data_IF_155136443145
#
_entry.id   IF_155136443145
#
_cell.length_a   1.000
_cell.length_b   1.000
_cell.length_c   1.000
_cell.angle_alpha   90.00
_cell.angle_beta   90.00
_cell.angle_gamma   90.00
#
_symmetry.space_group_name_H-M   'P 1'
#
loop_
_entity.id
_entity.type
_entity.pdbx_description
1 polymer ?
#
# COMPACT_ATOMS: atom_id res chain seq x y z
N UNK A 1 27.59 -30.25 -48.45
CA UNK A 1 27.98 -28.81 -47.85
C UNK A 1 26.86 -28.32 -46.89
N UNK A 2 27.10 -28.05 -46.07
CA UNK A 2 28.57 -27.81 -44.92
C UNK A 2 28.64 -26.02 -44.45
N UNK A 3 27.90 -25.72 -43.52
CA UNK A 3 28.75 -25.02 -42.48
C UNK A 3 27.60 -24.81 -41.19
N UNK A 4 28.78 -25.40 -40.43
CA UNK A 4 28.05 -25.33 -38.84
C UNK A 4 29.09 -24.20 -38.36
N UNK A 5 28.45 -23.51 -37.42
CA UNK A 5 28.47 -22.24 -36.75
C UNK A 5 28.52 -23.11 -35.15
N UNK A 6 29.64 -23.42 -34.32
CA UNK A 6 30.26 -23.83 -32.95
C UNK A 6 30.53 -22.29 -32.17
N UNK A 7 29.37 -22.52 -31.41
CA UNK A 7 29.65 -21.32 -29.97
C UNK A 7 29.14 -21.95 -28.74
N UNK A 8 29.76 -21.76 -27.58
CA UNK A 8 29.95 -22.77 -26.48
C UNK A 8 29.09 -22.48 -25.90
N UNK A 9 28.40 -24.08 -25.61
CA UNK A 9 27.01 -24.28 -25.05
C UNK A 9 26.96 -24.06 -23.67
N UNK A 10 25.66 -23.27 -23.61
CA UNK A 10 24.84 -24.11 -22.10
C UNK A 10 23.63 -24.45 -22.86
N UNK A 11 23.65 -25.48 -23.10
CA UNK A 11 22.18 -26.22 -23.85
C UNK A 11 21.29 -26.61 -22.72
N UNK A 12 21.07 -26.06 -22.23
CA UNK A 12 19.26 -26.33 -21.94
C UNK A 12 17.87 -25.65 -22.18
N UNK A 13 17.84 -26.51 -23.62
CA UNK A 13 16.35 -25.96 -24.37
C UNK A 13 15.49 -26.13 -23.40
N UNK A 14 14.76 -24.98 -23.25
CA UNK A 14 13.30 -25.24 -22.51
C UNK A 14 12.46 -25.88 -23.49
N UNK A 15 11.69 -26.90 -23.64
CA UNK A 15 10.89 -27.53 -23.99
C UNK A 15 9.46 -26.73 -23.45
N UNK A 16 9.16 -26.13 -24.80
CA UNK A 16 7.84 -25.50 -24.64
C UNK A 16 6.16 -26.44 -24.64
N UNK A 17 6.52 -27.61 -24.20
CA UNK A 17 5.75 -28.52 -24.15
C UNK A 17 4.69 -28.60 -23.00
N UNK A 18 3.69 -27.95 -23.31
CA UNK A 18 2.51 -28.18 -22.04
C UNK A 18 2.74 -28.95 -20.51
N UNK A 19 2.88 -28.26 -19.64
CA UNK A 19 2.68 -28.23 -18.09
C UNK A 19 2.51 -26.21 -17.82
N UNK A 20 1.24 -26.51 -17.00
CA UNK A 20 0.48 -25.55 -15.72
C UNK A 20 1.30 -24.47 -15.92
N UNK A 21 0.18 -23.30 -16.40
CA UNK A 21 0.04 -21.95 -16.41
C UNK A 21 0.43 -20.98 -14.85
N UNK A 22 1.40 -22.03 -13.98
CA UNK A 22 1.25 -20.75 -13.19
C UNK A 22 3.14 -21.18 -12.22
N UNK A 23 3.75 -21.78 -13.32
CA UNK A 23 5.08 -21.67 -12.71
C UNK A 23 6.08 -20.55 -12.94
N UNK A 24 5.91 -19.83 -14.15
CA UNK A 24 6.33 -18.76 -14.49
C UNK A 24 6.36 -17.36 -13.54
N UNK A 25 4.84 -17.09 -12.90
CA UNK A 25 4.68 -16.40 -11.91
C UNK A 25 5.73 -16.20 -10.67
N UNK A 26 5.84 -17.65 -10.21
CA UNK A 26 6.51 -17.72 -9.18
C UNK A 26 8.34 -17.42 -9.22
N UNK A 27 8.65 -17.33 -10.69
CA UNK A 27 10.22 -17.07 -11.22
C UNK A 27 10.39 -15.86 -11.12
N UNK A 28 9.19 -15.21 -11.94
CA UNK A 28 9.61 -13.59 -11.93
C UNK A 28 9.49 -12.98 -10.52
N UNK A 29 8.53 -13.31 -9.46
CA UNK A 29 8.65 -12.90 -8.24
C UNK A 29 9.64 -13.40 -7.36
N UNK A 30 10.42 -14.32 -7.27
CA UNK A 30 11.21 -14.89 -7.12
C UNK A 30 12.64 -14.23 -7.60
N UNK A 31 12.96 -13.96 -8.60
CA UNK A 31 13.81 -13.11 -9.23
C UNK A 31 13.55 -11.42 -8.69
N UNK A 32 12.34 -10.83 -8.87
CA UNK A 32 12.61 -9.68 -8.32
C UNK A 32 12.77 -9.69 -6.73
N UNK A 33 11.93 -10.70 -5.77
CA UNK A 33 12.68 -10.69 -4.37
C UNK A 33 14.10 -10.57 -4.39
N UNK A 34 15.15 -11.30 -5.10
CA UNK A 34 16.25 -11.53 -4.87
C UNK A 34 17.32 -10.29 -5.20
N UNK A 35 16.62 -9.72 -6.14
CA UNK A 35 17.08 -7.71 -6.58
C UNK A 35 16.76 -6.96 -5.62
N UNK A 36 16.13 -6.80 -4.85
CA UNK A 36 15.91 -6.05 -3.47
C UNK A 36 16.86 -6.91 -2.56
N UNK A 37 16.80 -7.88 -2.32
CA UNK A 37 17.53 -8.40 -1.65
C UNK A 37 19.06 -8.17 -1.21
N UNK A 38 19.67 -8.22 -2.57
CA UNK A 38 21.16 -7.79 -2.96
C UNK A 38 21.34 -6.57 -2.41
N UNK A 39 20.82 -5.69 -2.70
CA UNK A 39 20.78 -3.94 -3.13
C UNK A 39 20.83 -3.65 -1.36
N UNK A 40 20.70 -4.38 -0.15
CA UNK A 40 20.58 -3.55 1.06
C UNK A 40 21.40 -3.64 1.92
N UNK A 41 22.73 -3.28 2.40
CA UNK A 41 22.87 -3.08 3.60
C UNK A 41 22.30 -2.44 4.24
N UNK A 42 21.70 -2.47 5.55
CA UNK A 42 20.60 -2.12 6.04
C UNK A 42 21.40 -0.60 6.82
N UNK A 43 20.96 0.46 6.42
CA UNK A 43 20.86 1.95 7.39
C UNK A 43 19.85 2.57 7.40
N UNK A 44 19.05 1.98 7.65
CA UNK A 44 17.22 3.26 8.53
C UNK A 44 16.03 2.67 8.24
N UNK A 45 15.57 2.90 9.61
CA UNK A 45 14.09 2.29 10.05
C UNK A 45 12.95 2.89 9.07
N UNK A 46 13.29 4.27 8.38
CA UNK A 46 12.21 5.03 7.64
C UNK A 46 12.50 4.29 6.40
N UNK A 47 13.18 3.84 5.37
CA UNK A 47 13.20 2.79 4.16
C UNK A 47 12.72 1.19 4.38
N UNK A 48 12.72 1.08 5.62
CA UNK A 48 11.93 -0.33 5.72
C UNK A 48 10.26 -0.11 5.68
N UNK A 49 9.96 0.91 6.51
CA UNK A 49 8.58 1.53 6.08
C UNK A 49 7.53 2.24 5.25
N UNK A 50 8.43 2.51 4.19
CA UNK A 50 8.10 3.14 3.29
C UNK A 50 7.96 2.13 1.75
N UNK A 51 8.80 0.94 2.22
CA UNK A 51 9.07 -0.47 1.45
C UNK A 51 7.82 -1.20 1.98
N UNK A 52 7.31 -1.25 3.03
CA UNK A 52 6.07 -2.37 3.70
C UNK A 52 4.93 -1.19 3.19
N UNK A 53 4.50 0.12 3.11
CA UNK A 53 3.58 0.36 2.95
C UNK A 53 3.62 0.02 1.20
N UNK A 54 4.77 0.04 0.43
CA UNK A 54 4.49 -0.32 -1.37
C UNK A 54 4.22 -1.53 -0.83
N UNK A 55 4.48 -2.76 -0.47
CA UNK A 55 4.50 -3.92 -0.29
C UNK A 55 3.09 -3.97 0.14
N UNK A 56 2.36 -3.90 0.96
CA UNK A 56 1.06 -3.95 1.10
C UNK A 56 -0.15 -3.60 1.13
N UNK A 57 0.41 -2.13 -0.22
CA UNK A 57 -0.67 -1.84 -1.09
C UNK A 57 -0.42 -2.74 -2.51
N UNK A 58 0.49 -3.26 -3.03
CA UNK A 58 0.24 -4.61 -4.06
C UNK A 58 -0.45 -5.65 -3.45
N UNK A 59 -0.28 -6.43 -2.17
CA UNK A 59 -1.18 -7.25 -2.03
C UNK A 59 -2.64 -6.97 -1.87
N UNK A 60 -2.70 -5.29 -1.01
CA UNK A 60 -4.24 -4.81 -1.23
C UNK A 60 -4.91 -5.11 -2.82
N UNK A 61 -3.89 -4.28 -3.77
CA UNK A 61 -4.18 -4.12 -4.72
C UNK A 61 -4.79 -5.83 -5.35
N UNK A 62 -3.41 -6.51 -5.55
CA UNK A 62 -4.12 -8.12 -5.73
C UNK A 62 -5.30 -8.17 -5.41
N UNK A 63 -5.25 -8.53 -4.39
CA UNK A 63 -6.65 -9.08 -3.36
C UNK A 63 -7.52 -8.02 -4.00
N UNK A 64 -7.78 -7.06 -3.58
CA UNK A 64 -8.96 -6.30 -4.73
C UNK A 64 -9.34 -6.28 -5.54
N UNK A 65 -8.43 -6.83 -6.85
CA UNK A 65 -8.61 -6.75 -8.18
C UNK A 65 -9.46 -8.12 -8.17
N UNK A 66 -8.78 -9.45 -7.68
CA UNK A 66 -9.36 -10.64 -7.54
C UNK A 66 -10.89 -10.57 -7.00
N UNK A 67 -11.19 -10.15 -5.89
CA UNK A 67 -12.36 -9.94 -5.19
C UNK A 67 -13.51 -9.08 -5.99
N UNK A 68 -12.79 -8.27 -6.75
CA UNK A 68 -14.16 -7.71 -7.50
C UNK A 68 -14.15 -8.23 -8.86
N UNK A 69 -13.02 -8.89 -9.54
CA UNK A 69 -13.50 -9.83 -10.53
C UNK A 69 -14.10 -10.87 -10.23
N UNK A 70 -14.64 -11.92 -9.02
CA UNK A 70 -14.99 -12.52 -8.25
C UNK A 70 -16.66 -11.86 -8.12
N UNK A 71 -16.81 -10.72 -8.29
CA UNK A 71 -17.85 -10.13 -7.75
C UNK A 71 -18.39 -10.37 -9.21
N UNK A 72 -17.77 -9.19 -10.18
CA UNK A 72 -18.18 -9.32 -11.60
C UNK A 72 -18.67 -10.33 -12.40
N UNK A 73 -18.09 -11.27 -12.08
CA UNK A 73 -18.32 -12.67 -12.78
C UNK A 73 -19.65 -13.53 -12.28
N UNK A 74 -20.15 -13.22 -11.29
CA UNK A 74 -21.54 -13.30 -10.46
C UNK A 74 -20.86 -14.34 -9.50
N UNK A 75 -20.09 -14.85 -9.02
CA UNK A 75 -19.65 -15.60 -8.14
C UNK A 75 -19.83 -15.34 -6.48
N UNK A 76 -20.70 -16.35 -5.54
CA UNK A 76 -21.23 -15.40 -4.54
C UNK A 76 -19.86 -16.18 -3.66
N UNK A 77 -19.53 -15.32 -3.15
CA UNK A 77 -18.34 -15.63 -1.97
C UNK A 77 -19.37 -16.11 -0.99
N UNK A 78 -18.94 -16.68 -0.04
CA UNK A 78 -19.47 -17.20 1.43
C UNK A 78 -18.86 -16.91 2.30
N UNK A 79 -17.54 -16.77 2.25
CA UNK A 79 -16.92 -16.17 3.18
C UNK A 79 -15.89 -15.99 3.02
N UNK A 80 -14.58 -15.96 4.22
CA UNK A 80 -13.01 -15.69 3.64
C UNK A 80 -12.55 -16.38 5.44
N UNK A 81 -11.40 -16.82 4.89
CA UNK A 81 -10.94 -17.34 5.87
C UNK A 81 -9.49 -16.82 6.20
N UNK A 82 -8.97 -16.29 7.66
CA UNK A 82 -7.67 -15.65 7.67
C UNK A 82 -6.53 -16.73 8.33
N UNK A 83 -5.75 -16.65 7.87
CA UNK A 83 -5.32 -17.85 8.52
C UNK A 83 -3.54 -17.27 9.81
N UNK A 84 -3.50 -17.50 11.22
CA UNK A 84 -2.63 -17.35 11.73
C UNK A 84 -1.50 -18.32 12.10
N UNK A 85 0.06 -18.20 12.08
CA UNK A 85 0.37 -19.62 12.74
C UNK A 85 0.20 -19.46 14.11
N UNK A 86 0.54 -19.98 14.90
CA UNK A 86 0.54 -20.49 16.42
C UNK A 86 1.93 -19.96 16.76
N UNK A 87 2.69 -20.47 16.25
CA UNK A 87 4.39 -20.51 16.77
C UNK A 87 5.32 -19.35 16.59
N UNK A 88 4.17 -18.09 16.59
CA UNK A 88 4.85 -16.97 16.37
C UNK A 88 4.96 -16.37 17.67
N UNK A 89 5.69 -15.91 18.40
CA UNK A 89 5.73 -15.74 19.64
C UNK A 89 4.50 -14.53 20.36
N UNK A 90 4.39 -13.68 19.46
CA UNK A 90 4.06 -12.37 19.65
C UNK A 90 3.11 -11.56 18.64
N UNK A 91 2.02 -10.92 18.60
CA UNK A 91 1.49 -10.00 17.90
C UNK A 91 2.70 -9.02 17.47
N UNK A 92 2.69 -8.72 16.78
CA UNK A 92 4.19 -7.69 15.68
C UNK A 92 3.12 -6.56 15.70
N UNK A 93 3.67 -5.27 15.80
CA UNK A 93 3.01 -4.30 15.71
C UNK A 93 2.41 -3.87 14.01
N UNK A 94 3.20 -5.09 13.21
CA UNK A 94 2.85 -5.27 11.81
C UNK A 94 1.79 -5.92 11.58
N UNK A 95 1.84 -7.17 12.28
CA UNK A 95 1.04 -7.88 12.02
C UNK A 95 -0.87 -7.56 12.57
N UNK A 96 -0.84 -7.15 14.00
CA UNK A 96 -2.00 -5.91 14.52
C UNK A 96 -1.80 -5.00 13.20
N UNK A 97 -1.72 -4.18 12.44
CA UNK A 97 -2.14 -3.59 11.11
C UNK A 97 -2.56 -4.34 10.37
N UNK A 98 -1.80 -5.58 9.96
CA UNK A 98 -2.28 -6.09 8.79
C UNK A 98 -3.88 -6.90 9.39
N UNK A 99 -4.43 -7.21 10.39
CA UNK A 99 -5.81 -7.36 11.20
C UNK A 99 -6.53 -6.22 11.04
N UNK A 100 -6.39 -5.09 11.65
CA UNK A 100 -6.91 -4.13 11.64
C UNK A 100 -7.18 -4.02 9.93
N UNK A 101 -6.46 -3.92 8.83
CA UNK A 101 -6.28 -3.53 7.85
C UNK A 101 -7.67 -4.92 7.31
N UNK A 102 -7.39 -5.95 7.45
CA UNK A 102 -7.98 -7.26 7.16
C UNK A 102 -9.50 -6.82 7.87
N UNK A 103 -9.84 -6.16 8.49
CA UNK A 103 -11.19 -5.68 9.46
C UNK A 103 -12.09 -4.92 8.19
N UNK A 104 -10.89 -3.21 8.13
CA UNK A 104 -11.49 -2.05 7.22
C UNK A 104 -11.78 -3.44 5.94
N UNK A 105 -11.02 -4.41 4.87
CA UNK A 105 -11.20 -5.05 3.57
C UNK A 105 -12.44 -5.92 3.84
N UNK A 106 -12.83 -6.64 4.98
CA UNK A 106 -14.05 -7.19 5.15
C UNK A 106 -15.42 -6.57 5.06
N UNK A 107 -15.21 -5.50 6.16
CA UNK A 107 -16.12 -4.94 6.53
C UNK A 107 -17.37 -5.25 7.73
N UNK A 108 -17.61 -4.97 9.03
CA UNK A 108 -18.46 -5.10 10.20
C UNK A 108 -19.36 -6.15 9.78
N UNK A 109 -20.17 -6.09 8.58
CA UNK A 109 -21.37 -6.43 8.06
C UNK A 109 -21.14 -7.99 7.75
N UNK A 110 -19.75 -8.15 7.15
CA UNK A 110 -19.23 -9.43 7.18
C UNK A 110 -18.63 -10.37 7.52
N UNK A 111 -18.13 -9.78 8.49
CA UNK A 111 -17.84 -10.41 10.05
C UNK A 111 -18.36 -11.52 9.96
N UNK A 112 -19.75 -11.81 10.12
CA UNK A 112 -20.24 -13.26 10.43
C UNK A 112 -19.67 -14.27 9.39
N UNK A 113 -19.29 -13.74 8.07
CA UNK A 113 -18.33 -14.34 7.22
C UNK A 113 -17.59 -14.92 7.10
N UNK A 114 -16.87 -14.43 8.29
CA UNK A 114 -14.95 -15.21 8.69
C UNK A 114 -15.11 -16.16 9.76
N UNK A 115 -14.27 -17.05 9.37
CA UNK A 115 -13.08 -18.23 10.12
C UNK A 115 -11.91 -17.32 10.20
N UNK A 116 -11.59 -17.20 11.43
CA UNK A 116 -10.46 -17.22 11.93
C UNK A 116 -9.72 -18.49 12.40
N UNK A 117 -8.36 -19.05 11.57
CA UNK A 117 -7.94 -20.39 11.71
C UNK A 117 -6.08 -20.18 12.30
N UNK A 118 -6.26 -20.48 13.62
CA UNK A 118 -4.79 -21.13 14.25
C UNK A 118 -3.89 -22.13 13.39
N UNK A 119 -2.31 -22.00 13.11
CA UNK A 119 -2.16 -23.02 12.35
C UNK A 119 -1.25 -22.95 12.91
N UNK A 120 0.06 -24.64 12.35
CA UNK A 120 1.28 -25.09 12.41
C UNK A 120 1.08 -25.30 14.00
N UNK A 121 0.10 -26.53 14.53
CA UNK A 121 0.10 -26.44 15.86
C UNK A 121 0.62 -27.45 16.12
N UNK A 122 1.16 -28.55 14.75
CA UNK A 122 1.87 -29.87 15.13
C UNK A 122 3.22 -29.11 15.13
N UNK A 123 4.01 -27.72 15.28
CA UNK A 123 5.25 -27.51 15.17
C UNK A 123 6.09 -26.86 16.46
N UNK A 124 4.09 -27.01 17.35
CA UNK A 124 4.26 -26.16 18.88
C UNK A 124 5.26 -27.16 19.42
N UNK A 125 6.11 -27.07 20.23
CA UNK A 125 6.86 -27.64 21.46
C UNK A 125 6.73 -27.41 22.38
N UNK A 126 5.88 -26.26 23.11
CA UNK A 126 5.18 -25.92 24.74
C UNK A 126 3.58 -25.59 24.10
N UNK A 127 3.05 -27.10 24.51
CA UNK A 127 1.92 -26.91 24.41
C UNK A 127 0.92 -25.73 25.28
N UNK A 128 1.39 -25.65 26.20
CA UNK A 128 1.00 -24.83 27.50
C UNK A 128 0.96 -23.31 26.65
N UNK A 129 2.03 -22.98 26.69
CA UNK A 129 2.28 -21.49 25.96
C UNK A 129 1.97 -21.65 24.29
N UNK A 130 1.54 -22.45 23.78
CA UNK A 130 0.84 -22.47 22.51
C UNK A 130 -0.50 -22.29 22.92
N UNK A 131 -1.45 -22.66 23.60
CA UNK A 131 -2.50 -22.37 24.62
C UNK A 131 -3.09 -21.15 24.77
N UNK A 132 -2.06 -20.53 25.89
CA UNK A 132 -2.15 -19.15 25.77
C UNK A 132 -2.10 -18.15 25.23
N UNK A 133 -1.26 -18.34 24.08
CA UNK A 133 -1.14 -17.47 22.44
C UNK A 133 -2.66 -17.72 22.39
N UNK A 134 -3.43 -19.04 21.76
CA UNK A 134 -4.08 -18.88 21.11
C UNK A 134 -4.98 -18.35 21.99
N UNK A 135 -5.33 -18.55 23.42
CA UNK A 135 -6.42 -17.53 24.05
C UNK A 135 -6.06 -16.40 24.23
N UNK A 136 -4.93 -15.51 24.24
CA UNK A 136 -4.68 -14.14 23.81
C UNK A 136 -4.92 -13.83 22.26
N UNK A 137 -5.30 -14.49 21.03
CA UNK A 137 -5.52 -14.40 19.98
C UNK A 137 -6.83 -14.42 20.01
N UNK A 138 -7.19 -15.04 20.63
CA UNK A 138 -9.16 -15.44 20.80
C UNK A 138 -9.57 -14.17 21.35
N UNK A 139 -9.63 -13.78 22.64
CA UNK A 139 -10.00 -13.06 23.34
C UNK A 139 -9.21 -11.07 23.05
N UNK A 140 -8.27 -11.08 23.00
CA UNK A 140 -7.75 -9.72 22.71
C UNK A 140 -7.52 -9.15 21.26
N UNK A 141 -6.67 -10.08 20.41
CA UNK A 141 -6.82 -9.77 19.18
C UNK A 141 -8.25 -9.82 18.39
N UNK A 142 -8.39 -11.00 18.26
CA UNK A 142 -9.99 -11.33 17.75
C UNK A 142 -11.24 -11.14 18.31
N UNK A 143 -10.91 -10.70 19.75
CA UNK A 143 -12.12 -10.50 20.72
C UNK A 143 -13.40 -9.77 19.63
N UNK A 144 -13.01 -8.86 19.10
CA UNK A 144 -14.10 -7.72 18.31
C UNK A 144 -14.87 -8.59 17.09
N UNK A 145 -13.79 -9.30 16.50
CA UNK A 145 -14.43 -9.68 15.40
C UNK A 145 -15.60 -11.11 15.65
N UNK A 146 -15.32 -11.78 17.05
CA UNK A 146 -16.12 -12.82 17.14
C UNK A 146 -17.16 -12.05 18.03
N UNK A 147 -16.59 -10.86 18.91
CA UNK A 147 -18.44 -11.04 19.27
C UNK A 147 -19.16 -10.67 18.39
N UNK A 148 -18.67 -9.84 17.08
CA UNK A 148 -19.48 -9.47 15.53
C UNK A 148 -19.66 -11.23 14.93
N UNK A 149 -19.37 -11.86 15.17
CA UNK A 149 -20.20 -13.23 14.45
C UNK A 149 -18.80 -14.15 13.86
N UNK A 150 -17.56 -13.71 13.87
CA UNK A 150 -16.98 -14.53 13.41
C UNK A 150 -16.52 -15.51 14.17
N UNK A 151 -16.35 -16.52 13.38
CA UNK A 151 -15.74 -17.99 14.14
C UNK A 151 -14.30 -17.81 14.35
N UNK A 152 -13.75 -18.57 15.48
CA UNK A 152 -12.46 -19.08 15.29
C UNK A 152 -12.10 -20.64 16.04
N UNK A 153 -11.46 -20.97 14.92
CA UNK A 153 -10.86 -22.43 15.35
C UNK A 153 -9.35 -22.65 15.37
N UNK A 154 -8.62 -23.81 15.40
CA UNK A 154 -7.87 -24.15 15.14
C UNK A 154 -7.88 -25.18 13.94
N UNK A 155 -6.67 -25.12 12.94
CA UNK A 155 -6.47 -26.09 11.91
C UNK A 155 -5.28 -27.02 12.73
N UNK A 156 -5.37 -28.40 12.80
CA UNK A 156 -4.79 -29.38 13.56
C UNK A 156 -3.81 -30.11 12.30
N UNK A 157 -4.15 -29.52 10.86
CA UNK A 157 -2.88 -30.13 9.99
C UNK A 157 -3.45 -31.13 9.23
N UNK A 158 -4.98 -31.49 9.24
CA UNK A 158 -5.43 -32.94 8.33
C UNK A 158 -6.08 -32.22 7.74
N UNK A 159 -6.36 -33.14 6.58
CA UNK A 159 -7.80 -33.04 5.46
C UNK A 159 -9.19 -32.40 6.40
N UNK A 160 -9.42 -33.60 7.39
CA UNK A 160 -10.74 -33.48 7.86
C UNK A 160 -10.84 -31.91 8.99
N UNK A 161 -9.84 -31.71 9.50
CA UNK A 161 -9.93 -30.07 10.07
C UNK A 161 -9.98 -29.14 8.80
N UNK A 162 -9.43 -29.43 8.00
CA UNK A 162 -9.47 -28.29 6.78
C UNK A 162 -10.93 -28.08 6.04
N UNK A 163 -11.65 -29.59 5.97
CA UNK A 163 -13.07 -29.74 5.55
C UNK A 163 -13.94 -29.37 6.42
N UNK A 164 -13.76 -29.32 7.54
CA UNK A 164 -14.71 -28.78 9.03
C UNK A 164 -14.29 -27.39 8.94
N UNK A 165 -13.44 -26.37 8.90
CA UNK A 165 -13.03 -24.71 8.55
C UNK A 165 -13.73 -24.68 7.34
N UNK A 166 -13.75 -25.51 6.08
CA UNK A 166 -14.44 -24.66 5.00
C UNK A 166 -15.91 -24.96 5.25
N UNK A 167 -16.47 -26.05 5.91
CA UNK A 167 -18.36 -26.26 5.70
C UNK A 167 -18.27 -25.40 7.14
N UNK A 168 -17.91 -24.49 7.73
CA UNK A 168 -18.87 -23.57 8.69
C UNK A 168 -19.33 -22.15 7.52
N UNK A 169 -18.98 -22.49 5.71
CA UNK A 169 -18.89 -21.30 5.18
C UNK A 169 -19.87 -21.94 4.25
N UNK A 170 -19.98 -23.01 3.77
CA UNK A 170 -20.59 -23.42 2.94
C UNK A 170 -21.97 -22.92 3.17
N UNK A 171 -22.59 -23.26 4.35
CA UNK A 171 -24.03 -23.38 4.13
C UNK A 171 -24.73 -21.87 4.49
N UNK A 172 -23.36 -20.42 4.69
CA UNK A 172 -24.07 -19.20 4.56
C UNK A 172 -24.42 -18.52 3.40
N UNK A 173 -25.15 -17.53 3.55
CA UNK A 173 -25.66 -16.87 2.25
C UNK A 173 -24.90 -16.80 1.83
N UNK A 174 -24.56 -15.66 0.48
CA UNK A 174 -23.70 -14.69 -0.15
C UNK A 174 -23.43 -13.64 0.61
N UNK A 175 -22.28 -13.07 0.77
CA UNK A 175 -21.95 -11.60 1.71
C UNK A 175 -20.89 -10.97 0.70
N UNK A 176 -21.71 -9.70 0.48
CA UNK A 176 -20.16 -8.87 -0.38
C UNK A 176 -19.23 -8.09 0.64
N UNK A 177 -18.05 -8.20 0.35
CA UNK A 177 -17.36 -7.70 1.44
C UNK A 177 -17.22 -5.87 1.31
N UNK A 178 -16.76 -5.15 2.13
CA UNK A 178 -16.20 -3.47 2.12
C UNK A 178 -16.28 -3.25 1.29
N UNK A 179 -14.69 -3.54 0.22
CA UNK A 179 -14.15 -3.14 -0.23
C UNK A 179 -14.21 -3.86 -1.73
N UNK A 180 -15.60 -4.57 -1.78
CA UNK A 180 -16.66 -4.98 -3.37
C UNK A 180 -17.14 -3.85 -3.67
N UNK A 181 -18.04 -3.60 -2.34
CA UNK A 181 -19.32 -2.69 -2.03
C UNK A 181 -18.25 -0.88 -2.26
N UNK A 182 -17.16 -0.64 -2.31
CA UNK A 182 -16.63 0.35 -2.47
C UNK A 182 -15.99 0.67 -3.68
N UNK A 183 -15.38 0.04 -4.16
CA UNK A 183 -14.96 0.09 -5.80
C UNK A 183 -15.95 -0.46 -6.46
N UNK A 184 -16.52 -1.68 -6.86
CA UNK A 184 -17.55 -1.61 -7.32
C UNK A 184 -19.25 -1.04 -7.57
N UNK A 185 -19.79 -0.80 -6.39
CA UNK A 185 -21.08 -0.29 -6.24
C UNK A 185 -20.73 1.46 -6.02
N UNK A 186 -19.79 1.71 -5.51
CA UNK A 186 -19.47 3.07 -4.71
C UNK A 186 -19.02 3.61 -5.82
N UNK A 187 -17.77 2.74 -6.46
CA UNK A 187 -16.84 3.24 -7.73
C UNK A 187 -15.84 4.15 -7.22
N UNK A 188 -15.43 3.64 -5.89
CA UNK A 188 -14.21 4.56 -5.91
C UNK A 188 -13.08 3.81 -6.08
N UNK A 189 -11.96 4.70 -5.99
CA UNK A 189 -10.36 4.25 -6.35
C UNK A 189 -9.92 3.25 -4.85
N UNK A 190 -8.90 2.56 -5.37
CA UNK A 190 -8.64 1.53 -4.05
C UNK A 190 -7.94 2.79 -3.06
N UNK A 191 -7.55 3.63 -3.22
CA UNK A 191 -6.91 4.57 -2.31
C UNK A 191 -7.69 5.27 -1.38
N UNK A 192 -9.26 5.54 -1.87
CA UNK A 192 -10.57 5.91 -1.26
C UNK A 192 -11.10 5.15 -0.65
N UNK A 193 -11.00 3.67 -0.54
CA UNK A 193 -11.69 2.38 0.03
C UNK A 193 -11.28 2.53 1.53
N UNK A 194 -11.70 2.42 2.80
CA UNK A 194 -11.67 2.23 3.62
C UNK A 194 -9.99 1.58 3.87
N UNK A 195 -9.96 0.76 3.26
CA UNK A 195 -8.40 -0.27 3.44
C UNK A 195 -7.30 0.09 3.31
N UNK A 196 -7.76 0.73 1.56
CA UNK A 196 -6.39 1.60 1.29
C UNK A 196 -6.26 3.11 2.13
N UNK A 197 -7.21 3.59 2.32
CA UNK A 197 -6.58 4.77 3.17
C UNK A 197 -5.88 4.65 4.39
N UNK A 198 -6.71 3.47 5.29
CA UNK A 198 -5.42 2.56 6.19
C UNK A 198 -4.43 2.68 5.91
N UNK A 199 -4.09 2.05 4.54
CA UNK A 199 -2.22 1.59 4.49
C UNK A 199 -1.76 3.17 4.12
N UNK A 200 -2.35 4.01 3.27
CA UNK A 200 -1.76 5.56 2.57
C UNK A 200 -2.60 6.57 3.07
N UNK A 201 -2.52 7.20 4.71
CA UNK A 201 -3.51 8.02 4.60
C UNK A 201 -3.04 9.50 3.80
N UNK A 202 -3.96 9.87 3.38
CA UNK A 202 -4.11 10.84 2.48
C UNK A 202 -2.83 11.87 2.78
N UNK A 203 -1.53 12.33 1.98
CA UNK A 203 -0.59 13.62 2.71
C UNK A 203 -1.57 14.84 2.43
N UNK A 204 -3.14 14.96 3.09
CA UNK A 204 -3.66 16.01 3.08
C UNK A 204 -3.33 17.74 3.70
N UNK A 205 -2.43 17.12 4.56
CA UNK A 205 -1.86 18.35 5.69
C UNK A 205 -1.07 18.89 4.84
N UNK A 206 0.01 18.13 4.20
CA UNK A 206 0.79 18.95 3.76
C UNK A 206 0.92 19.66 2.34
N UNK A 207 -0.13 18.97 1.55
CA UNK A 207 -0.35 19.65 0.56
C UNK A 207 -1.29 21.00 0.34
N UNK A 208 -1.62 20.82 1.45
CA UNK A 208 -2.71 22.56 2.01
C UNK A 208 -1.63 23.53 2.52
N UNK A 209 -0.66 23.35 3.64
CA UNK A 209 0.41 23.65 3.89
C UNK A 209 1.23 24.27 2.70
N UNK A 210 1.44 23.37 1.77
CA UNK A 210 2.57 23.47 0.49
C UNK A 210 1.65 24.82 -0.10
N UNK A 211 0.77 24.27 -0.15
CA UNK A 211 -0.30 25.01 -1.80
C UNK A 211 -0.42 26.90 -0.51
N UNK A 212 -0.37 26.72 0.29
CA UNK A 212 -0.62 28.27 1.00
C UNK A 212 0.81 29.13 0.95
N UNK A 213 2.00 27.82 1.44
CA UNK A 213 3.49 28.72 1.12
C UNK A 213 3.40 29.18 -0.19
N UNK A 214 3.07 27.93 -1.21
CA UNK A 214 3.11 28.42 -2.64
C UNK A 214 2.80 29.72 -2.95
N UNK A 215 1.56 30.11 -2.46
CA UNK A 215 0.72 31.15 -2.65
C UNK A 215 1.55 32.31 -1.78
N UNK A 216 1.99 32.36 -0.75
CA UNK A 216 2.65 33.47 -0.03
C UNK A 216 4.03 33.54 -0.64
N UNK A 217 4.65 32.59 -1.01
CA UNK A 217 6.14 33.09 -1.76
C UNK A 217 5.63 33.68 -3.12
N UNK A 218 4.66 33.52 -3.58
CA UNK A 218 4.51 34.19 -5.05
C UNK A 218 3.89 35.86 -5.19
N UNK A 219 3.51 35.84 -3.78
CA UNK A 219 2.90 37.84 -3.39
C UNK A 219 4.54 37.77 -3.16
N UNK A 220 5.05 37.70 -1.97
CA UNK A 220 6.37 37.87 -1.64
C UNK A 220 7.36 38.09 -3.06
N UNK A 221 7.52 37.54 -3.88
CA UNK A 221 7.94 37.24 -5.51
C UNK A 221 7.20 38.68 -6.19
N UNK A 222 6.17 38.84 -6.31
CA UNK A 222 5.36 40.38 -6.96
C UNK A 222 5.78 41.55 -6.50
N UNK A 223 5.76 41.49 -5.49
CA UNK A 223 5.72 42.49 -3.99
C UNK A 223 7.10 43.37 -4.42
N UNK A 224 8.19 42.33 -4.41
CA UNK A 224 9.27 42.48 -4.52
C UNK A 224 9.85 43.08 -5.97
N UNK A 225 9.35 42.38 -7.12
CA UNK A 225 9.51 42.73 -8.46
C UNK A 225 8.81 44.16 -8.65
N UNK A 226 7.54 44.83 -8.10
CA UNK A 226 7.03 46.19 -8.14
C UNK A 226 7.91 47.34 -7.52
N UNK A 227 8.51 46.30 -6.56
CA UNK A 227 9.03 47.61 -5.45
C UNK A 227 10.13 47.64 -6.28
N UNK A 228 11.08 46.48 -7.01
CA UNK A 228 12.37 46.76 -7.48
C UNK A 228 12.13 48.07 -8.54
N UNK A 229 11.36 47.44 -9.87
CA UNK A 229 10.68 48.69 -10.76
C UNK A 229 10.34 49.97 -10.58
N UNK A 230 9.77 50.01 -9.61
CA UNK A 230 9.22 51.55 -8.92
C UNK A 230 10.97 52.23 -8.45
N UNK A 231 11.41 51.81 -7.89
CA UNK A 231 12.75 51.58 -7.50
C UNK A 231 13.86 52.52 -8.62
N UNK A 232 13.80 51.19 -9.44
CA UNK A 232 14.51 51.78 -10.91
C UNK A 232 13.92 53.20 -11.34
N UNK A 233 12.29 52.83 -11.65
CA UNK A 233 12.00 54.16 -12.34
C UNK A 233 12.17 55.80 -11.90
N UNK A 234 12.21 55.51 -10.19
CA UNK A 234 12.92 57.16 -9.80
C UNK A 234 14.03 57.10 -9.61
N UNK A 235 15.33 56.17 -9.98
CA UNK A 235 16.05 56.49 -10.37
C UNK A 235 16.45 56.98 -11.89
N UNK A 236 16.03 56.55 -12.36
CA UNK A 236 16.04 56.76 -14.04
C UNK A 236 15.49 58.33 -13.56
N UNK A 237 14.50 58.51 -13.47
CA UNK A 237 13.65 60.01 -13.32
C UNK A 237 14.86 61.33 -12.99
N UNK A 238 15.39 60.51 -11.52
CA UNK A 238 16.51 61.40 -10.78
C UNK A 238 17.42 61.73 -12.02
N UNK A 239 18.17 60.68 -12.54
CA UNK A 239 19.34 60.59 -13.87
C UNK A 239 18.77 62.06 -14.50
N UNK A 240 17.84 61.63 -15.09
CA UNK A 240 16.99 62.38 -16.31
C UNK A 240 17.18 64.02 -15.83
N UNK A 241 16.40 63.94 -14.74
CA UNK A 241 16.15 65.71 -13.90
C UNK A 241 17.63 66.04 -13.75
N UNK A 242 18.78 65.52 -12.99
CA UNK A 242 19.52 65.74 -13.38
C UNK A 242 20.74 66.36 -14.09
N UNK A 243 20.27 65.52 -15.21
CA UNK A 243 21.42 66.21 -16.95
C UNK A 243 20.71 66.96 -17.45
N UNK A 244 19.75 67.13 -17.21
CA UNK A 244 18.28 68.75 -17.34
C UNK A 244 18.78 69.35 -17.18
N UNK A 245 19.15 69.74 -15.58
CA UNK A 245 19.84 70.84 -14.73
C UNK A 245 21.09 71.22 -15.26
N UNK A 246 21.91 70.09 -15.68
CA UNK A 246 23.23 70.10 -16.36
C UNK A 246 23.19 70.95 -17.35
N UNK A 247 21.90 70.16 -18.39
CA UNK A 247 22.37 71.05 -19.59
C UNK A 247 21.43 72.77 -19.31
N UNK A 248 20.55 72.98 -18.25
CA UNK A 248 20.17 74.15 -18.22
C UNK A 248 21.49 75.30 -18.01
N UNK A 249 22.15 74.52 -16.74
CA UNK A 249 23.07 75.54 -16.28
C UNK A 249 24.64 75.79 -16.78
N UNK A 250 24.88 74.70 -18.03
CA UNK A 250 25.71 74.93 -18.94
C UNK A 250 25.22 76.01 -20.22
N UNK A 251 23.83 76.09 -20.52
CA UNK A 251 23.28 77.05 -21.53
C UNK A 251 23.58 78.29 -21.13
N UNK A 252 23.29 78.50 -19.88
CA UNK A 252 23.38 80.05 -18.92
C UNK A 252 25.37 80.54 -18.88
N UNK A 253 25.78 79.36 -18.88
CA UNK A 253 27.47 80.35 -18.57
C UNK A 253 28.31 80.26 -20.06
N UNK A 254 26.96 80.15 -21.42
CA UNK A 254 27.93 80.81 -22.71
C UNK A 254 26.87 81.52 -23.14
N UNK A 255 26.66 82.56 -22.14
CA UNK A 255 25.91 83.99 -22.69
C UNK A 255 26.59 85.11 -22.21
#
# INVERSE_FOLDING_TARGET
>A
MGRTWNGPGVGHGIDWGRKNGKAWLKDIIWLHAQKLVKSSQPTSEILNSRLWTVLVLMILKEISEQLSAICIIGFNLKGIIYLRRITDNRMAGSEVRTLDFFQKLVGEEALPHVVLATTMLQKVVDFEEANDRDSELRDEYWGEMRRKGSSATRFEGTTDSAQGIVSQLLGKKPVVLKVQEQLVDQRMSLNQTEAGAFLEPKIGIDEEKFRKRLKELDIEIQTEKDANKRLQAKQSVRRNAAGLKKRMEDKETIK
#
